data_IF_704786171443
#
_entry.id   IF_704786171443
#
_cell.length_a   1.000
_cell.length_b   1.000
_cell.length_c   1.000
_cell.angle_alpha   90.00
_cell.angle_beta   90.00
_cell.angle_gamma   90.00
#
_symmetry.space_group_name_H-M   'P 1'
#
loop_
_entity.id
_entity.type
_entity.pdbx_description
1 polymer ?
#
# COMPACT_ATOMS: atom_id res chain seq x y z
N UNK A 1 -19.02 19.30 9.93
CA UNK A 1 -19.51 20.36 8.69
C UNK A 1 -20.68 19.32 7.96
N UNK A 2 -21.54 20.62 7.22
CA UNK A 2 -22.50 19.85 6.77
C UNK A 2 -22.24 20.78 5.18
N UNK A 3 -22.80 19.68 3.99
CA UNK A 3 -23.43 20.09 2.69
C UNK A 3 -24.41 19.64 2.47
N UNK A 4 -24.82 20.65 2.43
CA UNK A 4 -26.45 20.75 2.20
C UNK A 4 -27.34 21.27 0.92
N UNK A 5 -28.03 21.10 0.43
CA UNK A 5 -28.74 21.58 -1.13
C UNK A 5 -30.30 21.55 -0.66
N UNK A 6 -31.01 22.57 -1.25
CA UNK A 6 -32.14 22.94 -1.07
C UNK A 6 -33.13 23.74 -0.87
N UNK A 7 -34.20 24.41 -0.94
CA UNK A 7 -35.11 25.74 -0.55
C UNK A 7 -34.53 26.07 0.63
N UNK A 8 -34.72 27.59 0.98
CA UNK A 8 -33.84 28.36 1.71
C UNK A 8 -34.96 28.13 3.02
N UNK A 9 -36.28 27.89 2.60
CA UNK A 9 -37.36 27.35 3.99
C UNK A 9 -37.11 25.93 4.39
N UNK A 10 -36.48 25.31 3.34
CA UNK A 10 -36.73 24.12 4.35
C UNK A 10 -34.92 24.15 5.07
N UNK A 11 -34.12 24.71 4.53
CA UNK A 11 -32.44 24.62 4.94
C UNK A 11 -32.76 25.45 6.46
N UNK A 12 -33.57 26.54 6.31
CA UNK A 12 -33.83 27.56 7.55
C UNK A 12 -34.71 26.44 8.60
N UNK A 13 -35.31 25.96 8.48
CA UNK A 13 -36.15 24.70 9.48
C UNK A 13 -35.27 23.74 9.54
N UNK A 14 -34.06 23.05 9.03
CA UNK A 14 -33.81 22.60 9.62
C UNK A 14 -32.01 23.23 10.07
N UNK A 15 -31.89 24.12 10.37
CA UNK A 15 -30.54 25.04 11.26
C UNK A 15 -30.30 24.40 12.30
N UNK A 16 -31.14 24.36 13.15
CA UNK A 16 -31.02 24.27 14.73
C UNK A 16 -30.21 22.97 14.95
N UNK A 17 -30.86 21.58 14.15
CA UNK A 17 -30.18 20.89 13.69
C UNK A 17 -28.94 20.71 13.32
N UNK A 18 -28.70 21.47 12.16
CA UNK A 18 -27.39 21.31 11.72
C UNK A 18 -26.68 22.29 12.46
N UNK A 19 -26.96 23.27 13.03
CA UNK A 19 -25.50 23.89 14.04
C UNK A 19 -25.48 23.19 15.58
N UNK A 20 -26.21 22.50 15.77
CA UNK A 20 -26.00 21.20 16.88
C UNK A 20 -25.54 20.38 16.93
N UNK A 21 -25.44 19.65 15.51
CA UNK A 21 -24.18 18.78 15.08
C UNK A 21 -22.96 18.55 14.47
N UNK A 22 -23.11 20.06 13.99
CA UNK A 22 -22.12 20.33 12.89
C UNK A 22 -20.77 21.69 13.52
N UNK A 23 -19.90 21.84 13.33
CA UNK A 23 -19.31 23.29 13.60
C UNK A 23 -19.14 24.16 12.48
N UNK A 24 -19.78 23.90 11.11
CA UNK A 24 -20.29 24.61 10.35
C UNK A 24 -21.30 23.80 8.73
N UNK A 25 -21.83 25.13 8.42
CA UNK A 25 -22.84 24.73 7.65
C UNK A 25 -22.74 25.33 6.24
N UNK A 26 -22.32 24.46 5.02
CA UNK A 26 -22.44 25.29 3.70
C UNK A 26 -23.46 24.48 2.59
N UNK A 27 -23.99 25.95 2.20
CA UNK A 27 -25.18 25.89 1.17
C UNK A 27 -24.84 25.09 -0.23
N UNK A 28 -24.55 24.66 -1.23
CA UNK A 28 -23.95 24.37 -2.58
C UNK A 28 -24.86 24.49 -3.35
N UNK A 29 -26.12 24.86 -3.30
CA UNK A 29 -27.08 25.06 -4.59
C UNK A 29 -29.07 24.88 -3.82
N UNK A 30 -29.78 25.53 -3.87
CA UNK A 30 -30.95 25.49 -4.28
C UNK A 30 -32.23 24.03 -4.64
N UNK A 31 -31.42 23.14 -5.40
CA UNK A 31 -31.94 21.93 -5.77
C UNK A 31 -31.68 20.75 -4.91
N UNK A 32 -32.41 19.77 -4.95
CA UNK A 32 -31.78 18.79 -4.49
C UNK A 32 -30.36 17.80 -5.20
N UNK A 33 -29.47 17.73 -4.46
CA UNK A 33 -28.26 17.16 -5.10
C UNK A 33 -27.12 17.55 -5.08
N UNK A 34 -26.75 19.00 -5.46
CA UNK A 34 -25.76 19.58 -5.21
C UNK A 34 -24.75 19.54 -4.01
N UNK A 35 -25.14 19.36 -2.85
CA UNK A 35 -24.61 18.57 -1.86
C UNK A 35 -24.03 17.27 -1.66
N UNK A 36 -24.61 16.41 -2.19
CA UNK A 36 -24.02 14.98 -2.35
C UNK A 36 -22.89 15.26 -3.67
N UNK A 37 -23.05 15.69 -4.55
CA UNK A 37 -21.85 15.69 -5.45
C UNK A 37 -21.04 16.97 -5.08
N UNK A 38 -21.26 17.52 -4.28
CA UNK A 38 -19.88 18.37 -3.95
C UNK A 38 -19.05 17.38 -2.96
N UNK A 39 -19.69 16.78 -1.75
CA UNK A 39 -19.25 15.42 -0.98
C UNK A 39 -18.26 14.32 -1.66
N UNK A 40 -18.77 14.43 -2.99
CA UNK A 40 -18.30 13.27 -3.89
C UNK A 40 -16.91 14.06 -4.58
N UNK A 41 -16.93 15.02 -4.77
CA UNK A 41 -16.23 15.61 -5.46
C UNK A 41 -14.24 15.62 -4.33
N UNK A 42 -15.13 16.33 -2.94
CA UNK A 42 -13.81 16.16 -1.61
C UNK A 42 -13.51 14.94 -1.64
N UNK A 43 -14.24 14.02 -1.21
CA UNK A 43 -14.14 12.48 -1.30
C UNK A 43 -12.93 12.24 -2.11
N UNK A 44 -13.70 12.55 -3.49
CA UNK A 44 -12.51 11.72 -4.45
C UNK A 44 -10.99 12.70 -4.63
N UNK A 45 -11.11 14.12 -4.22
CA UNK A 45 -10.01 14.84 -4.07
C UNK A 45 -8.63 14.22 -2.92
N UNK A 46 -9.02 14.11 -1.65
CA UNK A 46 -8.71 13.65 -0.64
C UNK A 46 -7.95 12.26 -1.17
N UNK A 47 -8.74 11.24 -1.85
CA UNK A 47 -8.29 9.97 -2.35
C UNK A 47 -7.33 9.86 -3.24
N UNK A 48 -7.42 10.90 -4.66
CA UNK A 48 -6.33 11.53 -5.13
C UNK A 48 -4.94 11.58 -4.34
N UNK A 49 -5.26 12.99 -3.98
CA UNK A 49 -4.44 13.54 -2.96
C UNK A 49 -3.28 12.20 -1.72
N UNK A 50 -4.24 11.24 -1.61
CA UNK A 50 -3.63 10.02 -0.42
C UNK A 50 -2.91 8.84 -1.57
N UNK A 51 -3.63 8.55 -2.33
CA UNK A 51 -2.82 7.70 -3.28
C UNK A 51 -1.52 8.22 -3.96
N UNK A 52 -1.58 9.48 -4.58
CA UNK A 52 -0.32 9.89 -4.55
C UNK A 52 0.46 10.50 -3.69
N UNK A 53 0.45 10.42 -2.13
CA UNK A 53 1.17 10.40 -1.36
C UNK A 53 1.65 9.20 -1.03
N UNK A 54 0.93 8.31 -0.97
CA UNK A 54 1.28 6.65 -0.95
C UNK A 54 2.64 6.35 -1.87
N UNK A 55 2.46 6.46 -3.16
CA UNK A 55 2.67 6.54 -3.98
C UNK A 55 4.09 7.02 -3.92
N UNK A 56 4.74 8.16 -4.19
CA UNK A 56 5.40 9.65 -3.47
C UNK A 56 6.88 8.78 -2.35
N UNK A 57 5.81 8.24 -1.38
CA UNK A 57 6.54 7.64 -0.23
C UNK A 57 7.08 6.31 -0.61
N UNK A 58 6.45 5.55 -1.23
CA UNK A 58 7.10 3.82 -2.06
C UNK A 58 8.62 4.20 -2.97
N UNK A 59 8.07 5.04 -3.97
CA UNK A 59 9.10 5.25 -5.04
C UNK A 59 10.03 5.96 -4.04
N UNK A 60 10.35 6.79 -2.80
CA UNK A 60 10.99 7.51 -2.21
C UNK A 60 12.35 6.24 -1.77
N UNK A 61 11.91 5.51 -0.67
CA UNK A 61 12.05 4.31 -0.34
C UNK A 61 12.56 3.43 -1.27
N UNK A 62 12.07 2.90 -2.84
CA UNK A 62 12.55 2.74 -3.56
C UNK A 62 13.87 2.84 -4.23
N UNK A 63 14.35 4.54 -4.33
CA UNK A 63 15.36 5.04 -4.42
C UNK A 63 16.51 5.12 -3.34
N UNK A 64 16.04 4.48 -1.95
CA UNK A 64 16.69 4.63 -1.07
C UNK A 64 16.96 5.99 -0.17
N UNK A 65 15.77 6.73 0.02
CA UNK A 65 15.21 8.25 0.65
C UNK A 65 14.10 7.52 1.43
N UNK A 66 14.59 7.73 2.78
CA UNK A 66 14.15 7.62 4.29
C UNK A 66 12.67 8.71 4.48
N UNK A 67 12.16 8.98 3.88
CA UNK A 67 11.09 9.96 4.57
C UNK A 67 11.36 10.09 6.21
N UNK A 68 11.74 11.42 6.29
CA UNK A 68 11.57 11.92 7.74
C UNK A 68 13.09 11.98 8.27
N UNK A 69 13.59 11.45 7.55
CA UNK A 69 15.32 11.49 7.73
C UNK A 69 16.31 12.61 7.10
N UNK A 70 16.90 13.99 7.72
CA UNK A 70 17.44 14.34 6.76
C UNK A 70 18.49 13.67 6.47
N UNK A 71 19.30 12.69 6.56
CA UNK A 71 20.11 11.93 6.65
C UNK A 71 19.85 11.29 5.14
N UNK A 72 20.32 11.83 4.18
CA UNK A 72 20.73 10.96 2.93
C UNK A 72 21.45 10.65 2.58
N UNK A 73 21.44 9.00 3.41
CA UNK A 73 22.38 7.93 3.24
C UNK A 73 22.57 7.22 2.09
N UNK A 74 23.93 7.66 1.29
CA UNK A 74 23.66 7.23 -0.08
C UNK A 74 23.77 6.04 0.36
N UNK A 75 23.39 4.81 -0.98
CA UNK A 75 23.38 3.58 -0.93
C UNK A 75 24.77 3.20 -1.06
N UNK A 76 25.20 2.39 -0.12
CA UNK A 76 26.52 1.93 0.41
C UNK A 76 26.17 0.55 -0.98
N UNK A 77 27.50 0.44 -1.53
CA UNK A 77 27.48 -0.80 -2.70
C UNK A 77 27.33 -2.26 -2.45
N UNK A 78 26.26 -2.56 -2.94
CA UNK A 78 25.60 -4.17 -3.20
C UNK A 78 27.02 -4.68 -2.19
N UNK A 79 26.74 -5.74 -1.44
CA UNK A 79 27.72 -6.54 -1.23
C UNK A 79 27.91 -7.60 -2.65
N UNK A 80 29.13 -7.67 -2.69
CA UNK A 80 29.73 -8.84 -3.79
C UNK A 80 29.37 -10.31 -3.25
N UNK A 81 28.91 -10.75 -4.52
CA UNK A 81 28.73 -12.21 -4.10
C UNK A 81 30.46 -13.22 -4.13
N UNK A 82 30.51 -13.31 -2.94
CA UNK A 82 31.15 -14.15 -2.48
C UNK A 82 31.03 -15.51 -3.67
N UNK A 83 32.22 -15.76 -4.84
CA UNK A 83 31.93 -16.90 -5.01
C UNK A 83 32.55 -17.56 -3.94
N UNK A 84 31.68 -19.03 -3.44
CA UNK A 84 31.42 -20.09 -2.75
C UNK A 84 32.64 -20.65 -3.80
N UNK A 85 34.07 -20.39 -3.67
CA UNK A 85 35.14 -21.56 -4.12
C UNK A 85 34.63 -22.69 -3.59
N UNK A 86 34.35 -23.58 -4.42
CA UNK A 86 34.02 -24.84 -3.84
C UNK A 86 35.28 -25.60 -3.77
N UNK A 87 35.67 -25.74 -2.72
CA UNK A 87 36.71 -26.60 -2.35
C UNK A 87 37.01 -27.83 -3.18
N UNK A 88 37.37 -28.08 -4.24
CA UNK A 88 37.74 -29.50 -5.43
C UNK A 88 37.19 -30.36 -4.34
N UNK A 89 36.50 -31.47 -5.25
CA UNK A 89 35.91 -32.43 -4.03
C UNK A 89 37.20 -33.51 -4.60
N UNK A 90 37.72 -33.71 -3.35
CA UNK A 90 38.76 -35.38 -3.76
C UNK A 90 38.46 -36.38 -3.67
N UNK A 91 38.53 -36.39 -5.15
CA UNK A 91 38.13 -38.07 -5.55
C UNK A 91 39.28 -39.18 -5.10
N UNK A 92 38.58 -39.96 -4.20
CA UNK A 92 39.55 -40.57 -3.77
C UNK A 92 39.07 -42.25 -4.13
N UNK A 93 39.89 -43.01 -4.64
CA UNK A 93 39.44 -44.26 -5.59
C UNK A 93 38.62 -45.38 -4.89
N UNK A 94 37.49 -46.17 -5.11
CA UNK A 94 37.68 -47.58 -5.06
C UNK A 94 37.48 -48.41 -3.67
N UNK A 95 36.47 -48.96 -3.15
CA UNK A 95 36.79 -50.20 -3.12
C UNK A 95 35.50 -50.86 -2.92
N UNK A 96 35.58 -51.96 -4.12
CA UNK A 96 34.34 -53.00 -4.50
C UNK A 96 33.68 -53.73 -2.96
N UNK A 97 32.39 -54.00 -3.74
CA UNK A 97 31.66 -55.19 -2.75
C UNK A 97 29.95 -55.14 -3.63
N UNK A 98 29.51 -55.86 -4.64
CA UNK A 98 28.66 -56.28 -4.36
C UNK A 98 28.88 -57.89 -4.44
N UNK A 99 27.58 -58.76 -4.12
CA UNK A 99 26.20 -59.19 -4.27
C UNK A 99 25.47 -59.00 -3.37
N UNK A 100 24.24 -59.89 -3.15
CA UNK A 100 23.28 -60.65 -3.80
C UNK A 100 21.71 -60.51 -3.59
N UNK A 101 20.73 -60.53 -4.59
CA UNK A 101 19.79 -60.64 -4.58
C UNK A 101 18.55 -60.59 -3.70
N UNK A 102 17.33 -60.09 -4.54
CA UNK A 102 15.91 -60.43 -4.14
C UNK A 102 15.19 -59.22 -3.21
N UNK A 103 14.14 -58.98 -3.64
CA UNK A 103 12.68 -59.30 -3.82
C UNK A 103 12.09 -58.23 -4.78
N UNK A 104 10.88 -58.80 -5.67
CA UNK A 104 9.75 -57.49 -6.37
C UNK A 104 9.06 -57.53 -4.69
N UNK A 105 8.40 -55.82 -5.39
CA UNK A 105 6.79 -56.38 -5.08
C UNK A 105 6.68 -54.30 -5.47
N UNK A 106 5.67 -54.65 -6.86
CA UNK A 106 4.55 -53.95 -7.18
C UNK A 106 4.22 -52.27 -6.11
N UNK A 107 3.99 -51.30 -6.77
CA UNK A 107 2.33 -50.25 -7.31
C UNK A 107 1.36 -51.04 -5.73
N UNK A 108 0.76 -49.71 -5.80
CA UNK A 108 -0.06 -49.18 -5.99
C UNK A 108 -0.12 -47.66 -5.81
#
# INVERSE_FOLDING_TARGET
MHLVSGSEDDIAVARPVLEATGSRTVVAGTDAGPGSALKLACNAWIASITAATGQSLGLARLLGVEPGSSSTRSRAAPPTPRTRTSRAARCSPASSRRPSRSTACSRT
#
